data_IF_628841703506
#
_entry.id   IF_628841703506
#
_cell.length_a   1.000
_cell.length_b   1.000
_cell.length_c   1.000
_cell.angle_alpha   90.00
_cell.angle_beta   90.00
_cell.angle_gamma   90.00
#
_symmetry.space_group_name_H-M   'P 1'
#
loop_
_entity.id
_entity.type
_entity.pdbx_description
1 polymer ?
#
# COMPACT_ATOMS: atom_id res chain seq x y z
N UNK A 1 4.66 -11.59 20.31
CA UNK A 1 5.13 -9.97 19.86
C UNK A 1 4.39 -10.11 18.50
N UNK A 2 4.15 -10.05 17.36
CA UNK A 2 3.17 -9.46 16.33
C UNK A 2 2.11 -8.70 16.78
N UNK A 3 1.52 -9.30 17.63
CA UNK A 3 -0.33 -8.59 17.74
C UNK A 3 0.16 -7.43 18.08
N UNK A 4 1.16 -6.86 18.78
CA UNK A 4 0.90 -5.57 19.58
C UNK A 4 1.15 -4.96 18.35
N UNK A 5 2.56 -4.97 17.26
CA UNK A 5 2.71 -4.32 16.46
C UNK A 5 1.84 -4.06 15.19
N UNK A 6 0.66 -5.18 15.43
CA UNK A 6 -0.54 -4.97 14.39
C UNK A 6 -1.42 -4.41 14.91
N UNK A 7 -1.52 -4.53 16.07
CA UNK A 7 -2.45 -3.79 16.73
C UNK A 7 -2.14 -2.06 17.28
N UNK A 8 -0.96 -1.92 16.95
CA UNK A 8 -0.46 -0.51 17.37
C UNK A 8 -0.60 0.38 15.34
N UNK A 9 0.16 -0.81 14.93
CA UNK A 9 -0.50 -0.20 13.32
C UNK A 9 -1.51 0.01 12.79
N UNK A 10 -2.64 -0.74 13.25
CA UNK A 10 -4.10 -1.04 13.38
C UNK A 10 -4.10 0.42 13.87
N UNK A 11 -4.17 0.98 15.14
CA UNK A 11 -4.90 2.08 15.49
C UNK A 11 -4.12 3.35 14.96
N UNK A 12 -2.46 3.18 14.72
CA UNK A 12 -1.90 4.30 13.81
C UNK A 12 -2.68 4.67 12.58
N UNK A 13 -3.14 3.60 11.77
CA UNK A 13 -3.55 3.92 10.60
C UNK A 13 -5.54 4.19 10.56
N UNK A 14 -5.99 4.33 11.74
CA UNK A 14 -7.11 4.84 11.77
C UNK A 14 -6.98 6.34 12.57
N UNK A 15 -8.09 7.07 11.64
CA UNK A 15 -8.73 8.25 11.75
C UNK A 15 -8.31 8.95 13.36
N UNK A 16 -8.67 8.26 14.00
CA UNK A 16 -8.31 8.85 15.63
C UNK A 16 -6.71 8.73 15.52
N UNK A 17 -6.28 7.49 15.47
CA UNK A 17 -4.28 7.45 15.76
C UNK A 17 -3.73 8.61 14.36
N UNK A 18 -4.17 8.77 13.54
CA UNK A 18 -3.74 10.08 13.15
C UNK A 18 -3.48 11.32 14.07
N UNK A 19 -4.72 11.86 14.41
CA UNK A 19 -4.85 12.85 15.60
C UNK A 19 -3.96 12.64 16.36
N UNK A 20 -3.64 11.88 17.18
CA UNK A 20 -3.09 10.97 18.21
C UNK A 20 -1.58 11.97 17.41
N UNK A 21 -1.51 11.13 16.70
CA UNK A 21 0.30 11.55 16.11
C UNK A 21 0.70 13.06 15.76
N UNK A 22 -0.39 13.28 15.13
CA UNK A 22 -0.33 15.52 15.10
C UNK A 22 -0.09 15.79 16.34
N UNK A 23 -0.91 15.71 17.21
CA UNK A 23 -1.08 16.42 18.91
C UNK A 23 0.47 16.02 19.53
N UNK A 24 0.93 14.70 19.14
CA UNK A 24 2.30 14.32 19.39
C UNK A 24 3.58 14.62 19.13
N UNK A 25 3.38 15.19 17.14
CA UNK A 25 4.23 15.74 16.70
C UNK A 25 4.07 17.64 17.43
N UNK A 26 2.64 18.10 16.89
CA UNK A 26 3.11 19.45 18.10
C UNK A 26 3.61 19.36 19.41
N UNK A 27 3.07 18.62 20.64
CA UNK A 27 3.89 18.87 21.57
C UNK A 27 5.49 18.59 21.48
N UNK A 28 6.17 17.50 20.23
CA UNK A 28 7.51 17.32 20.42
C UNK A 28 8.25 18.54 19.81
N UNK A 29 7.30 19.09 19.15
CA UNK A 29 7.93 20.86 18.63
C UNK A 29 8.15 21.60 19.34
N UNK A 30 7.02 21.90 20.10
CA UNK A 30 7.01 22.60 21.35
C UNK A 30 7.84 22.38 22.39
N UNK A 31 8.31 21.51 22.06
CA UNK A 31 9.75 20.59 23.45
C UNK A 31 10.66 21.39 22.91
N UNK A 32 11.09 21.97 22.03
CA UNK A 32 12.23 22.14 21.19
C UNK A 32 13.20 23.33 21.53
N UNK A 33 12.28 24.25 22.11
CA UNK A 33 13.15 26.05 22.49
C UNK A 33 13.27 25.45 23.71
N UNK A 34 13.32 24.28 24.63
CA UNK A 34 13.28 24.26 26.32
C UNK A 34 14.81 23.66 26.79
N UNK A 35 15.26 23.28 25.23
CA UNK A 35 17.08 22.48 25.27
C UNK A 35 17.39 21.36 24.98
N UNK A 36 15.26 20.75 24.96
CA UNK A 36 15.83 18.97 24.56
C UNK A 36 15.65 18.54 23.09
N UNK A 37 16.06 19.91 22.46
CA UNK A 37 16.37 19.80 20.73
C UNK A 37 17.01 18.14 20.09
N UNK A 38 17.85 17.39 21.01
CA UNK A 38 18.24 16.48 20.61
C UNK A 38 17.74 15.38 20.98
N UNK A 39 16.80 15.23 21.82
CA UNK A 39 16.24 14.15 22.86
C UNK A 39 14.73 14.35 21.96
N UNK A 40 14.26 15.27 21.49
CA UNK A 40 13.80 15.50 20.45
C UNK A 40 13.26 14.71 18.84
N UNK A 41 14.25 14.90 18.26
CA UNK A 41 14.79 14.59 16.81
C UNK A 41 14.84 13.60 17.12
N UNK A 42 15.88 12.76 17.86
CA UNK A 42 16.37 11.49 17.85
C UNK A 42 14.39 10.81 18.29
N UNK A 43 13.69 10.99 18.99
CA UNK A 43 12.33 10.88 18.95
C UNK A 43 11.64 10.74 17.95
N UNK A 44 11.28 11.71 17.71
CA UNK A 44 11.19 11.88 15.61
C UNK A 44 11.38 11.16 14.66
N UNK A 45 12.86 11.23 15.16
CA UNK A 45 13.70 10.21 13.92
C UNK A 45 12.65 8.84 14.23
N UNK A 46 12.93 7.97 15.27
CA UNK A 46 12.41 6.95 15.32
C UNK A 46 11.11 6.45 15.25
N UNK A 47 10.39 7.47 15.43
CA UNK A 47 9.03 7.64 15.28
C UNK A 47 8.56 7.92 13.85
N UNK A 48 9.21 8.20 12.69
CA UNK A 48 9.42 8.65 11.39
C UNK A 48 9.31 6.86 10.42
N UNK A 49 10.25 6.13 11.06
CA UNK A 49 10.95 5.21 11.00
C UNK A 49 9.86 4.41 10.70
N UNK A 50 9.42 4.08 12.30
CA UNK A 50 8.41 2.98 12.28
C UNK A 50 7.26 3.03 11.81
N UNK A 51 6.35 4.74 11.90
CA UNK A 51 5.26 4.71 11.28
C UNK A 51 4.94 4.65 9.38
N UNK A 52 6.07 5.17 8.77
CA UNK A 52 6.97 4.27 7.70
C UNK A 52 6.80 2.78 7.02
N UNK A 53 7.47 1.91 8.48
CA UNK A 53 7.34 0.78 8.34
C UNK A 53 5.72 0.37 8.52
N UNK A 54 5.22 0.87 9.48
CA UNK A 54 3.49 0.27 9.59
C UNK A 54 2.76 0.75 8.43
N UNK A 55 2.99 1.89 7.68
CA UNK A 55 2.00 1.81 6.14
C UNK A 55 2.51 1.59 5.34
N UNK A 56 3.92 0.92 5.04
CA UNK A 56 4.07 0.06 4.40
C UNK A 56 3.33 -1.40 4.26
N UNK A 57 3.28 -1.91 5.90
CA UNK A 57 2.97 -3.29 5.63
C UNK A 57 1.35 -3.43 5.47
N UNK A 58 0.83 -2.18 6.01
CA UNK A 58 -0.78 -2.02 5.36
C UNK A 58 -1.08 -1.94 4.09
N UNK A 59 0.04 -1.13 3.41
CA UNK A 59 0.01 -1.15 1.58
C UNK A 59 -0.39 -2.28 0.86
N UNK A 60 0.83 -3.14 1.61
CA UNK A 60 1.21 -4.91 1.03
C UNK A 60 -0.23 -5.04 1.22
N UNK A 61 -0.78 -5.33 2.23
CA UNK A 61 -1.73 -6.24 2.51
C UNK A 61 -3.18 -6.17 2.17
N UNK A 62 -3.51 -5.04 1.66
CA UNK A 62 -4.66 -4.28 1.20
C UNK A 62 -4.37 -4.29 -0.44
N UNK A 63 -3.64 -4.01 -1.32
CA UNK A 63 -3.18 -4.17 -1.98
C UNK A 63 -3.06 -5.88 -2.89
N UNK A 64 -2.33 -6.64 -1.70
CA UNK A 64 -2.89 -8.49 -1.77
C UNK A 64 -4.32 -9.09 -2.25
N UNK A 65 -5.21 -8.07 -0.98
CA UNK A 65 -6.20 -8.43 -0.61
C UNK A 65 -7.74 -8.15 -2.40
N UNK A 66 -6.94 -6.61 -2.85
CA UNK A 66 -7.69 -6.61 -4.07
C UNK A 66 -7.56 -7.43 -4.83
N UNK A 67 -5.88 -8.23 -5.15
CA UNK A 67 -5.55 -8.63 -6.54
C UNK A 67 -6.30 -9.87 -6.24
N UNK A 68 -6.32 -10.78 -4.80
CA UNK A 68 -6.98 -12.04 -4.95
C UNK A 68 -8.43 -11.67 -5.61
N UNK A 69 -9.23 -10.74 -4.92
CA UNK A 69 -10.70 -10.81 -5.28
C UNK A 69 -10.72 -10.29 -7.02
N UNK A 70 -9.89 -9.46 -8.11
CA UNK A 70 -9.46 -9.48 -9.08
C UNK A 70 -9.50 -10.91 -9.45
N UNK A 71 -8.83 -11.58 -9.59
CA UNK A 71 -8.86 -13.26 -9.49
C UNK A 71 -9.79 -14.09 -9.41
N UNK A 72 -10.14 -13.73 -8.47
CA UNK A 72 -11.73 -14.55 -8.06
C UNK A 72 -12.77 -14.08 -9.41
N UNK A 73 -12.88 -12.77 -9.58
CA UNK A 73 -13.89 -11.93 -10.29
C UNK A 73 -13.23 -12.65 -12.02
N UNK A 74 -12.11 -12.99 -12.25
CA UNK A 74 -11.35 -13.28 -13.60
C UNK A 74 -11.95 -15.07 -13.78
N UNK A 75 -11.82 -15.51 -12.77
CA UNK A 75 -11.96 -16.96 -12.63
C UNK A 75 -13.66 -17.63 -12.62
N UNK A 76 -14.61 -16.13 -12.20
CA UNK A 76 -15.96 -16.63 -11.98
C UNK A 76 -16.06 -16.08 -13.54
N UNK A 77 -15.83 -15.00 -14.13
CA UNK A 77 -16.75 -14.48 -15.34
C UNK A 77 -15.76 -15.64 -16.51
N UNK A 78 -16.65 -16.43 -16.53
CA UNK A 78 -16.43 -17.17 -17.91
C UNK A 78 -15.80 -16.63 -19.82
N UNK A 79 -15.64 -15.54 -19.05
CA UNK A 79 -15.47 -14.92 -20.71
C UNK A 79 -14.17 -13.90 -20.56
N UNK A 80 -13.82 -14.39 -19.14
CA UNK A 80 -12.74 -13.27 -18.61
C UNK A 80 -11.32 -14.20 -18.85
N UNK A 81 -10.45 -13.71 -19.36
CA UNK A 81 -9.02 -14.72 -20.01
C UNK A 81 -8.09 -15.07 -18.69
N UNK A 82 -8.26 -16.14 -18.68
CA UNK A 82 -7.34 -16.50 -17.16
C UNK A 82 -5.62 -16.44 -17.16
N UNK A 83 -5.37 -16.05 -17.92
CA UNK A 83 -3.99 -15.44 -18.19
C UNK A 83 -3.94 -14.23 -17.78
N UNK A 84 -4.37 -13.44 -17.37
CA UNK A 84 -3.77 -12.19 -16.58
C UNK A 84 -3.90 -12.57 -14.79
N UNK A 85 -4.46 -13.70 -14.62
CA UNK A 85 -4.49 -14.54 -13.15
C UNK A 85 -3.16 -14.28 -12.50
N UNK A 86 -3.15 -13.59 -11.11
CA UNK A 86 -2.09 -14.06 -10.52
C UNK A 86 -0.01 -13.30 -11.59
N UNK A 87 -0.78 -12.36 -12.44
CA UNK A 87 -0.05 -11.16 -12.85
C UNK A 87 1.36 -10.82 -12.35
N UNK A 88 0.54 -10.09 -11.28
CA UNK A 88 1.64 -9.47 -10.58
C UNK A 88 2.97 -10.27 -9.65
N UNK A 89 2.60 -11.27 -10.13
CA UNK A 89 3.80 -12.21 -9.31
C UNK A 89 4.71 -12.91 -10.31
N UNK A 90 4.80 -12.58 -11.95
CA UNK A 90 5.66 -12.41 -12.91
C UNK A 90 6.95 -11.80 -12.75
N UNK A 91 7.74 -11.85 -13.65
CA UNK A 91 8.75 -11.27 -13.38
C UNK A 91 8.04 -9.70 -14.43
N UNK A 92 9.01 -8.91 -14.04
CA UNK A 92 8.33 -7.44 -15.15
C UNK A 92 9.01 -7.39 -16.20
N UNK A 93 9.58 -8.32 -17.14
CA UNK A 93 9.66 -8.33 -18.41
C UNK A 93 8.66 -9.05 -19.08
N UNK A 94 7.58 -9.99 -18.13
CA UNK A 94 6.49 -10.58 -18.57
C UNK A 94 5.36 -9.81 -18.34
N UNK A 95 5.50 -9.09 -17.28
CA UNK A 95 4.21 -8.15 -16.79
C UNK A 95 3.85 -7.55 -17.89
N UNK A 96 5.45 -6.69 -18.98
CA UNK A 96 5.10 -5.68 -19.84
C UNK A 96 4.44 -6.51 -20.98
N UNK A 97 5.21 -7.18 -21.45
CA UNK A 97 4.87 -8.45 -22.54
C UNK A 97 3.10 -8.77 -22.71
N UNK A 98 3.09 -8.74 -21.71
CA UNK A 98 1.33 -9.52 -21.25
C UNK A 98 0.39 -8.12 -21.61
N UNK A 99 0.93 -7.09 -20.62
CA UNK A 99 0.39 -5.57 -20.96
C UNK A 99 0.35 -5.33 -22.18
N UNK A 100 1.15 -5.58 -23.46
CA UNK A 100 1.11 -4.48 -24.44
C UNK A 100 0.58 -5.50 -25.45
N UNK A 101 0.51 -6.83 -25.10
CA UNK A 101 -1.03 -7.92 -25.83
C UNK A 101 -2.22 -7.39 -25.89
N UNK A 102 -2.44 -6.94 -24.61
CA UNK A 102 -3.84 -6.90 -23.83
C UNK A 102 -4.48 -5.56 -24.62
N UNK A 103 -3.23 -4.83 -24.70
CA UNK A 103 -3.37 -3.27 -24.96
C UNK A 103 -3.72 -3.78 -26.74
N UNK A 104 -2.70 -4.44 -27.36
CA UNK A 104 -2.99 -4.51 -28.54
C UNK A 104 -4.20 -5.46 -29.12
N UNK A 105 -4.64 -5.65 -28.36
CA UNK A 105 -5.79 -6.66 -28.66
C UNK A 105 -7.34 -5.49 -28.57
N UNK A 106 -7.36 -5.10 -27.25
CA UNK A 106 -8.18 -3.58 -26.86
C UNK A 106 -7.94 -3.19 -28.58
N UNK A 107 -7.13 -2.23 -28.69
CA UNK A 107 -6.67 -1.18 -29.82
C UNK A 107 -7.67 -2.17 -31.16
N UNK A 108 -7.35 -3.58 -31.10
CA UNK A 108 -7.76 -4.68 -32.87
C UNK A 108 -9.54 -4.07 -33.00
N UNK A 109 -9.70 -5.02 -31.60
CA UNK A 109 -11.04 -4.79 -30.81
C UNK A 109 -12.10 -3.73 -31.46
N UNK A 110 -11.40 -2.01 -30.63
CA UNK A 110 -12.09 -0.92 -31.06
C UNK A 110 -12.06 -0.78 -32.97
N UNK A 111 -11.22 -1.28 -33.45
CA UNK A 111 -11.01 -0.37 -34.90
C UNK A 111 -11.91 -1.96 -35.36
N UNK A 112 -12.23 -2.84 -35.04
CA UNK A 112 -12.90 -3.42 -35.93
C UNK A 112 -14.39 -3.75 -35.63
N UNK A 113 -14.78 -2.98 -34.75
CA UNK A 113 -15.77 -2.62 -34.11
C UNK A 113 -17.27 -1.15 -35.46
N UNK A 114 -16.22 -1.04 -36.48
CA UNK A 114 -16.56 0.09 -37.21
C UNK A 114 -17.53 -0.37 -38.56
#
# INVERSE_FOLDING_TARGET
>A
MNKLLFAVAEFLSRPPGFYVMIIAMAVSTALVPFGLTNVVTYALSVAAIIITGVVLIQGYRDTAAIHAKLDEIIVALNETRNDVVGLEHADPKEIKARLAQVEAEAVELSNGSG
#
